data_IF_333141972282
#
_entry.id   IF_333141972282
#
_cell.length_a   1.000
_cell.length_b   1.000
_cell.length_c   1.000
_cell.angle_alpha   90.00
_cell.angle_beta   90.00
_cell.angle_gamma   90.00
#
_symmetry.space_group_name_H-M   'P 1'
#
loop_
_entity.id
_entity.type
_entity.pdbx_description
1 polymer ?
#
# COMPACT_ATOMS: atom_id res chain seq x y z
N UNK A 1 28.22 3.61 7.86
CA UNK A 1 27.51 4.12 8.70
C UNK A 1 26.06 4.06 8.32
N UNK A 2 25.69 3.67 8.67
CA UNK A 2 23.48 3.42 9.23
C UNK A 2 23.06 4.47 8.76
N UNK A 3 22.34 5.35 8.18
CA UNK A 3 22.09 6.66 8.32
C UNK A 3 20.57 6.44 8.73
N UNK A 4 20.09 6.80 10.20
CA UNK A 4 18.82 6.99 10.52
C UNK A 4 17.70 6.88 9.84
N UNK A 5 17.05 6.42 9.35
CA UNK A 5 16.02 6.96 8.42
C UNK A 5 14.60 6.14 9.29
N UNK A 6 13.76 7.53 9.83
CA UNK A 6 12.57 7.32 10.51
C UNK A 6 11.43 6.61 9.84
N UNK A 7 11.59 6.62 8.67
CA UNK A 7 10.53 6.03 7.69
C UNK A 7 10.41 4.67 7.87
N UNK A 8 11.74 4.29 7.93
CA UNK A 8 11.98 2.62 7.71
C UNK A 8 12.08 1.98 8.54
N UNK A 9 12.14 2.66 10.40
CA UNK A 9 11.92 2.34 11.40
C UNK A 9 10.20 2.06 11.79
N UNK A 10 9.55 3.05 10.71
CA UNK A 10 8.02 3.41 11.11
C UNK A 10 7.59 1.96 10.18
N UNK A 11 7.83 1.46 9.04
CA UNK A 11 7.77 1.02 7.80
C UNK A 11 7.60 -0.98 8.45
N UNK A 12 8.92 -1.52 9.01
CA UNK A 12 9.37 -1.89 9.94
C UNK A 12 8.58 -2.61 10.74
N UNK A 13 8.13 -1.65 11.72
CA UNK A 13 7.41 -1.59 12.96
C UNK A 13 5.72 -1.60 12.57
N UNK A 14 5.54 -1.47 11.37
CA UNK A 14 4.21 -1.22 11.15
C UNK A 14 3.66 -2.59 10.48
N UNK A 15 5.33 -3.16 9.71
CA UNK A 15 4.96 -5.07 9.36
C UNK A 15 4.86 -6.02 10.11
N UNK A 16 5.33 -5.72 11.36
CA UNK A 16 5.47 -6.59 12.92
C UNK A 16 4.24 -7.01 13.28
N UNK A 17 3.49 -5.25 13.96
CA UNK A 17 2.35 -5.18 13.99
C UNK A 17 1.28 -5.51 13.59
N UNK A 18 0.92 -5.66 11.83
CA UNK A 18 0.35 -6.74 11.27
C UNK A 18 0.47 -7.66 11.28
N UNK A 19 1.64 -8.49 11.29
CA UNK A 19 1.93 -9.46 11.22
C UNK A 19 1.36 -10.36 12.56
N UNK A 20 1.56 -9.38 13.56
CA UNK A 20 1.12 -9.77 15.18
C UNK A 20 -0.63 -9.64 15.14
N UNK A 21 -1.15 -9.07 14.16
CA UNK A 21 -2.78 -8.81 14.32
C UNK A 21 -2.69 -10.28 13.73
N UNK A 22 -2.43 -10.54 12.54
CA UNK A 22 -3.36 -11.13 11.93
C UNK A 22 -3.13 -12.72 12.59
N UNK A 23 -1.66 -13.14 13.04
CA UNK A 23 -1.61 -14.19 14.12
C UNK A 23 -2.34 -13.91 15.24
N UNK A 24 -2.81 -13.28 16.06
CA UNK A 24 -3.41 -13.56 17.18
C UNK A 24 -5.35 -13.43 16.65
N UNK A 25 -5.85 -12.80 15.52
CA UNK A 25 -6.94 -13.55 14.69
C UNK A 25 -7.44 -14.68 14.50
N UNK A 26 -5.85 -14.83 13.97
CA UNK A 26 -6.24 -15.94 12.85
C UNK A 26 -5.13 -17.42 13.78
N UNK A 27 -4.82 -17.62 14.81
CA UNK A 27 -3.62 -18.36 14.66
C UNK A 27 -2.55 -18.54 14.06
N UNK A 28 -2.16 -19.40 13.06
CA UNK A 28 -1.26 -20.08 12.96
C UNK A 28 -0.54 -18.47 11.38
N UNK A 29 0.25 -17.76 11.44
CA UNK A 29 0.62 -16.71 10.54
C UNK A 29 1.34 -18.09 9.14
N UNK A 30 0.47 -17.94 8.36
CA UNK A 30 1.09 -18.76 6.84
C UNK A 30 2.55 -18.09 6.23
N UNK A 31 3.51 -18.61 5.92
CA UNK A 31 4.82 -17.79 5.17
C UNK A 31 3.76 -17.24 4.29
N UNK A 32 3.07 -17.37 3.30
CA UNK A 32 2.54 -16.27 2.31
C UNK A 32 2.03 -15.15 2.54
N UNK A 33 1.32 -15.29 4.20
CA UNK A 33 0.67 -14.48 4.65
C UNK A 33 1.50 -13.03 5.12
N UNK A 34 2.49 -13.68 6.01
CA UNK A 34 3.49 -13.11 6.51
C UNK A 34 4.08 -11.94 5.49
N UNK A 35 5.12 -12.60 4.10
CA UNK A 35 5.72 -11.84 3.41
C UNK A 35 5.00 -10.94 2.66
N UNK A 36 3.33 -11.28 2.06
CA UNK A 36 2.29 -10.86 1.84
C UNK A 36 2.25 -9.14 2.38
N UNK A 37 2.11 -9.56 3.95
CA UNK A 37 2.13 -7.90 4.57
C UNK A 37 3.35 -7.41 4.31
N UNK A 38 4.86 -7.98 4.64
CA UNK A 38 5.93 -7.62 4.37
C UNK A 38 6.20 -6.22 2.90
N UNK A 39 5.76 -7.27 1.93
CA UNK A 39 5.71 -6.96 0.74
C UNK A 39 4.67 -5.74 0.38
N UNK A 40 3.33 -5.56 0.79
CA UNK A 40 2.59 -4.62 1.06
C UNK A 40 2.54 -3.33 1.29
N UNK A 41 3.30 -3.40 3.01
CA UNK A 41 3.78 -2.76 3.17
C UNK A 41 4.91 -1.54 3.32
N UNK A 42 6.15 -2.59 2.79
CA UNK A 42 7.56 -1.69 1.94
C UNK A 42 6.75 -1.21 0.61
N UNK A 43 6.10 -1.61 -0.11
CA UNK A 43 5.49 -0.78 -1.41
C UNK A 43 4.95 0.10 -1.05
N UNK A 44 3.98 0.00 0.03
CA UNK A 44 3.12 1.31 0.17
C UNK A 44 3.77 2.53 0.30
N UNK A 45 4.48 1.96 1.64
CA UNK A 45 4.89 3.12 2.28
C UNK A 45 6.20 3.76 1.80
N UNK A 46 7.19 2.72 1.18
CA UNK A 46 8.38 3.78 0.46
C UNK A 46 7.90 4.18 -0.74
N UNK A 47 6.79 4.17 -1.23
CA UNK A 47 6.39 5.23 -2.19
C UNK A 47 5.49 6.21 -1.84
N UNK A 48 5.18 6.55 -0.20
CA UNK A 48 4.55 7.57 0.16
C UNK A 48 5.34 8.26 1.15
N UNK A 49 6.21 7.39 1.64
CA UNK A 49 7.80 8.82 1.92
C UNK A 49 8.49 9.83 1.02
N UNK A 50 7.94 9.14 -0.14
CA UNK A 50 8.56 10.20 -1.63
C UNK A 50 7.57 11.50 -1.47
N UNK A 51 6.39 11.37 -1.07
CA UNK A 51 5.06 12.43 -1.15
C UNK A 51 5.92 13.75 -0.73
N UNK A 52 5.46 14.77 -1.12
CA UNK A 52 5.32 16.00 -0.62
C UNK A 52 4.26 16.81 0.46
N UNK A 53 3.11 15.55 0.46
CA UNK A 53 1.81 16.25 0.59
C UNK A 53 1.75 16.05 2.56
N UNK A 54 1.60 17.21 2.84
CA UNK A 54 2.10 17.19 4.45
C UNK A 54 1.40 16.32 5.38
N UNK A 55 0.19 16.05 5.09
CA UNK A 55 -0.95 15.44 6.41
C UNK A 55 -0.78 14.15 5.78
N UNK A 56 -1.17 13.62 4.59
CA UNK A 56 -1.36 12.33 4.23
C UNK A 56 0.29 11.76 3.85
N UNK A 57 0.95 11.62 4.91
CA UNK A 57 2.11 10.73 4.75
C UNK A 57 2.27 9.14 5.36
N UNK A 58 3.73 9.21 5.86
CA UNK A 58 4.02 7.74 6.58
C UNK A 58 3.13 7.33 7.21
N UNK A 59 3.52 8.71 8.75
CA UNK A 59 2.71 8.64 9.89
C UNK A 59 1.29 8.40 10.04
N UNK A 60 0.78 9.18 8.85
CA UNK A 60 -1.26 9.05 8.76
C UNK A 60 -1.73 7.69 7.98
N UNK A 61 -0.81 7.29 7.02
CA UNK A 61 -0.72 5.99 6.51
C UNK A 61 -0.86 4.88 7.84
N UNK A 62 0.28 4.79 8.56
CA UNK A 62 0.73 3.88 9.84
C UNK A 62 -0.52 4.24 10.28
N UNK A 63 -1.20 5.33 10.92
CA UNK A 63 -2.25 4.82 12.09
C UNK A 63 -3.55 4.64 11.13
N UNK A 64 -3.69 4.52 10.22
CA UNK A 64 -5.18 4.60 9.44
C UNK A 64 -4.92 2.88 9.45
N UNK A 65 -3.99 2.05 9.01
CA UNK A 65 -4.16 1.06 8.61
C UNK A 65 -4.12 -0.29 10.12
N UNK A 66 -3.44 0.78 11.13
CA UNK A 66 -2.94 0.49 12.45
C UNK A 66 -4.82 0.31 13.35
N UNK A 67 -5.33 1.21 13.45
CA UNK A 67 -6.85 1.54 13.60
C UNK A 67 -7.87 0.35 12.45
N UNK A 68 -7.16 0.24 11.38
CA UNK A 68 -8.43 -0.52 10.53
C UNK A 68 -8.03 -2.20 11.49
N UNK A 69 -6.63 -2.72 11.39
CA UNK A 69 -6.65 -3.44 11.92
C UNK A 69 -7.38 -4.25 13.18
N UNK A 70 -7.47 -3.00 14.32
CA UNK A 70 -8.18 -3.20 15.63
C UNK A 70 -9.85 -3.62 15.06
N UNK A 71 -10.09 -2.68 14.46
CA UNK A 71 -11.28 -2.67 13.92
C UNK A 71 -12.25 -3.88 13.58
N UNK A 72 -11.04 -4.86 12.25
CA UNK A 72 -11.33 -6.01 12.35
C UNK A 72 -11.19 -7.00 13.07
N UNK A 73 -9.81 -6.70 14.08
CA UNK A 73 -10.03 -7.77 15.01
C UNK A 73 -11.01 -7.19 15.68
N UNK A 74 -11.59 -6.46 16.42
CA UNK A 74 -13.06 -6.16 17.20
C UNK A 74 -14.45 -6.78 16.26
N UNK A 75 -14.06 -6.90 15.19
CA UNK A 75 -15.22 -7.56 14.44
C UNK A 75 -15.03 -9.14 14.18
N UNK A 76 -14.06 -9.33 13.99
CA UNK A 76 -13.66 -10.93 13.95
C UNK A 76 -14.23 -11.92 15.74
N UNK A 77 -13.45 -11.19 16.13
CA UNK A 77 -14.00 -11.43 18.02
C UNK A 77 -15.64 -11.26 18.02
N UNK A 78 -16.26 -10.16 17.34
CA UNK A 78 -17.77 -10.43 17.68
C UNK A 78 -18.53 -11.21 16.97
N UNK A 79 -18.28 -11.37 15.87
CA UNK A 79 -19.04 -11.99 14.81
C UNK A 79 -18.10 -13.44 14.05
N UNK A 80 -17.12 -13.55 13.64
CA UNK A 80 -16.16 -14.35 13.49
C UNK A 80 -16.55 -14.78 11.69
N UNK A 81 -17.12 -13.71 11.16
CA UNK A 81 -16.92 -14.01 9.77
C UNK A 81 -16.16 -13.07 8.83
N UNK A 82 -14.95 -12.64 9.25
CA UNK A 82 -13.69 -12.17 8.05
C UNK A 82 -12.94 -13.93 8.31
N UNK A 83 -13.14 -13.50 6.58
CA UNK A 83 -11.79 -14.47 5.79
C UNK A 83 -10.74 -13.98 6.03
N UNK A 84 -9.83 -14.87 5.85
CA UNK A 84 -8.05 -14.40 6.14
C UNK A 84 -7.96 -13.51 4.97
N UNK A 85 -8.28 -14.11 3.56
CA UNK A 85 -8.24 -13.23 2.17
C UNK A 85 -8.88 -11.83 2.49
N UNK A 86 -10.23 -11.83 3.07
CA UNK A 86 -11.09 -10.39 3.22
C UNK A 86 -10.02 -9.31 4.10
N UNK A 87 -9.48 -10.32 5.23
CA UNK A 87 -8.73 -9.45 6.18
C UNK A 87 -7.35 -8.69 5.31
N UNK A 88 -6.42 -9.54 4.66
CA UNK A 88 -5.09 -9.38 3.97
C UNK A 88 -5.82 -8.23 2.82
N UNK A 89 -6.76 -8.35 2.04
CA UNK A 89 -7.43 -7.56 1.60
C UNK A 89 -7.79 -5.79 1.85
N UNK A 90 -8.65 -6.09 3.31
CA UNK A 90 -8.70 -4.93 3.76
C UNK A 90 -7.30 -4.03 4.67
N UNK A 91 -5.93 -4.87 5.08
CA UNK A 91 -4.72 -4.12 5.44
C UNK A 91 -4.19 -3.74 4.15
N UNK A 92 -4.18 -4.58 2.68
CA UNK A 92 -3.64 -3.90 1.51
C UNK A 92 -4.06 -2.38 0.99
N UNK A 93 -5.97 -2.40 1.44
CA UNK A 93 -6.19 -1.37 0.86
C UNK A 93 -6.52 -0.14 1.84
N UNK A 94 -5.66 -0.62 2.87
CA UNK A 94 -5.55 1.16 3.88
C UNK A 94 -3.98 1.21 3.51
N UNK A 95 -3.11 0.35 3.83
CA UNK A 95 -1.77 0.71 3.17
C UNK A 95 -1.98 1.39 1.80
N UNK A 96 -2.57 1.25 0.91
CA UNK A 96 -2.61 2.16 -0.29
C UNK A 96 -3.80 2.82 -0.42
N UNK A 97 -4.21 3.64 0.91
CA UNK A 97 -5.23 4.50 1.01
C UNK A 97 -5.38 5.74 -0.11
N UNK A 98 -4.00 6.11 0.56
CA UNK A 98 -3.56 7.62 0.60
C UNK A 98 -2.21 7.33 -0.97
N UNK A 99 -2.21 6.17 -1.52
CA UNK A 99 -0.97 6.08 -2.63
C UNK A 99 -0.90 7.08 -3.95
N UNK A 100 -2.17 7.12 -4.17
CA UNK A 100 -2.64 8.13 -5.30
C UNK A 100 -2.14 9.59 -4.72
N UNK A 101 -1.89 9.79 -3.77
CA UNK A 101 -1.23 11.47 -3.50
C UNK A 101 0.11 11.61 -4.09
N UNK A 102 0.68 10.78 -4.53
CA UNK A 102 1.86 10.69 -4.70
C UNK A 102 2.40 10.92 -6.28
N UNK A 103 3.29 11.94 -5.99
CA UNK A 103 3.19 12.12 -7.79
C UNK A 103 4.34 11.08 -8.45
N UNK A 104 4.32 10.52 -9.74
CA UNK A 104 5.06 9.48 -10.47
C UNK A 104 4.71 8.41 -10.58
N UNK A 105 3.96 8.41 -9.65
CA UNK A 105 3.80 6.59 -9.57
C UNK A 105 2.38 6.11 -10.70
N UNK A 106 2.15 6.89 -11.28
CA UNK A 106 1.11 6.70 -12.41
C UNK A 106 2.09 6.60 -14.01
N UNK A 107 1.85 5.99 -14.76
CA UNK A 107 2.77 6.00 -16.31
C UNK A 107 2.64 6.89 -17.00
N UNK A 108 1.61 7.76 -16.76
CA UNK A 108 1.11 8.76 -17.37
C UNK A 108 1.40 9.84 -16.47
N UNK A 109 2.28 10.40 -15.43
CA UNK A 109 2.53 11.78 -15.41
C UNK A 109 4.13 11.72 -15.96
N UNK A 110 4.18 12.75 -16.21
CA UNK A 110 5.23 13.38 -16.68
C UNK A 110 5.83 14.51 -15.87
N UNK A 111 6.50 14.60 -14.80
CA UNK A 111 7.22 15.93 -13.79
C UNK A 111 7.65 16.89 -14.81
N UNK A 112 8.32 16.70 -15.53
CA UNK A 112 8.86 17.96 -16.13
C UNK A 112 7.90 19.14 -17.09
N UNK A 113 6.68 18.14 -17.36
CA UNK A 113 5.41 18.97 -17.89
C UNK A 113 4.52 19.41 -16.81
N UNK A 114 4.84 18.93 -15.53
CA UNK A 114 3.78 19.29 -14.69
C UNK A 114 2.53 18.44 -14.85
N UNK A 115 2.27 17.71 -15.24
CA UNK A 115 1.34 16.78 -16.18
C UNK A 115 1.08 15.84 -15.02
N UNK A 116 -0.12 14.77 -14.40
CA UNK A 116 0.16 13.85 -13.48
C UNK A 116 -1.83 13.37 -14.16
N UNK A 117 -1.68 12.03 -14.16
CA UNK A 117 -2.57 11.42 -14.24
C UNK A 117 -3.94 11.63 -13.36
N UNK A 118 -5.16 11.55 -13.56
CA UNK A 118 -6.07 11.40 -12.65
C UNK A 118 -6.67 10.28 -12.14
N UNK A 119 -5.90 9.27 -13.13
CA UNK A 119 -6.11 7.83 -12.74
C UNK A 119 -7.16 7.01 -13.70
N UNK A 120 -8.16 7.90 -14.28
CA UNK A 120 -9.17 6.84 -14.96
C UNK A 120 -8.58 7.86 -16.56
N UNK A 121 -9.22 6.87 -17.67
CA UNK A 121 -8.58 6.77 -19.28
C UNK A 121 -7.25 7.02 -19.05
N UNK A 122 -6.91 7.96 -20.18
CA UNK A 122 -5.65 8.55 -20.74
C UNK A 122 -5.73 10.28 -19.95
N UNK A 123 -6.43 10.72 -19.06
CA UNK A 123 -6.46 12.32 -18.74
C UNK A 123 -5.51 12.66 -17.68
N UNK A 124 -5.21 13.63 -17.80
CA UNK A 124 -3.80 14.32 -16.90
C UNK A 124 -4.50 15.47 -17.05
N UNK A 125 -4.48 16.51 -15.06
CA UNK A 125 -4.40 17.40 -15.18
C UNK A 125 -2.57 18.12 -14.69
N UNK A 126 -3.04 19.46 -14.95
CA UNK A 126 -1.59 20.40 -15.10
C UNK A 126 -1.52 21.06 -13.40
N UNK A 127 -0.19 20.48 -13.17
CA UNK A 127 -0.29 21.27 -11.45
C UNK A 127 0.91 22.16 -11.65
N UNK A 128 0.70 23.51 -10.84
CA UNK A 128 1.78 24.87 -11.11
C UNK A 128 2.71 24.50 -10.43
N UNK A 129 3.87 25.16 -11.02
CA UNK A 129 4.96 25.20 -9.51
C UNK A 129 5.13 25.31 -8.47
N UNK A 130 5.69 24.33 -7.47
CA UNK A 130 4.97 24.85 -5.92
C UNK A 130 3.75 24.02 -5.25
N UNK A 131 3.01 23.54 -6.20
CA UNK A 131 2.02 23.00 -5.63
C UNK A 131 2.70 21.14 -5.21
N UNK A 132 1.79 20.82 -3.81
CA UNK A 132 2.18 19.71 -3.35
C UNK A 132 1.64 18.72 -3.65
N UNK A 133 1.75 17.40 -3.05
CA UNK A 133 1.28 16.12 -3.90
C UNK A 133 -0.35 16.19 -3.00
N UNK A 134 -0.74 16.72 -1.99
CA UNK A 134 -1.73 17.33 -1.49
C UNK A 134 -3.03 17.59 -3.09
N UNK A 135 -2.33 18.49 -3.77
CA UNK A 135 -3.25 18.91 -4.79
C UNK A 135 -4.25 18.27 -5.78
N UNK A 136 -3.41 16.56 -5.93
CA UNK A 136 -4.24 15.45 -6.07
C UNK A 136 -5.03 14.88 -5.65
N UNK A 137 -5.95 15.98 -4.27
CA UNK A 137 -7.04 15.04 -3.46
C UNK A 137 -8.20 14.16 -4.37
N UNK A 138 -8.56 15.09 -5.48
CA UNK A 138 -10.11 14.79 -6.25
C UNK A 138 -9.67 13.45 -7.07
N UNK A 139 -8.09 13.02 -7.19
CA UNK A 139 -7.66 11.91 -8.12
C UNK A 139 -7.38 10.91 -7.43
N UNK A 140 -6.81 10.99 -5.88
CA UNK A 140 -6.27 9.86 -5.48
C UNK A 140 -6.72 8.47 -5.15
N UNK A 141 -8.15 8.36 -5.25
CA UNK A 141 -8.83 7.01 -5.22
C UNK A 141 -8.56 6.87 -6.81
N UNK A 142 -8.78 7.27 -8.07
CA UNK A 142 -8.58 6.17 -9.13
C UNK A 142 -7.15 6.39 -9.58
N UNK A 143 -5.88 7.24 -9.26
CA UNK A 143 -4.94 7.03 -9.25
C UNK A 143 -4.19 5.57 -8.25
N UNK A 144 -4.48 5.64 -6.80
CA UNK A 144 -4.43 5.08 -6.30
C UNK A 144 -4.94 3.30 -7.09
N UNK A 145 -6.04 3.08 -7.44
CA UNK A 145 -7.01 2.10 -8.02
C UNK A 145 -5.65 1.44 -9.09
N UNK A 146 -5.28 2.68 -9.90
CA UNK A 146 -4.54 1.83 -11.19
C UNK A 146 -3.02 1.67 -11.22
N UNK A 147 -2.27 2.36 -9.77
CA UNK A 147 -1.20 1.61 -9.30
C UNK A 147 -1.09 0.23 -8.78
N UNK A 148 -2.46 0.09 -7.51
CA UNK A 148 -2.57 -1.00 -7.19
C UNK A 148 -2.94 -2.08 -8.25
N UNK A 149 -3.68 -1.73 -8.87
CA UNK A 149 -3.73 -2.76 -10.50
C UNK A 149 -2.71 -3.35 -11.53
N UNK A 150 -1.68 -2.57 -11.22
CA UNK A 150 -0.13 -2.73 -12.02
C UNK A 150 0.29 -3.25 -11.01
N UNK A 151 0.77 -3.05 -10.07
CA UNK A 151 1.78 -3.60 -9.06
C UNK A 151 1.53 -4.62 -8.33
N UNK A 152 0.09 -5.08 -8.07
CA UNK A 152 -0.27 -6.32 -7.54
C UNK A 152 -1.16 -7.26 -8.16
N UNK A 153 -1.01 -6.82 -9.57
CA UNK A 153 -0.85 -8.05 -10.69
C UNK A 153 0.30 -8.33 -10.84
N UNK A 154 1.58 -7.77 -11.23
CA UNK A 154 3.22 -8.20 -11.09
C UNK A 154 3.10 -9.13 -9.89
N UNK A 155 2.56 -8.56 -8.64
CA UNK A 155 3.03 -9.43 -7.51
C UNK A 155 2.30 -11.32 -7.60
N UNK A 156 0.90 -11.19 -8.32
CA UNK A 156 0.02 -12.83 -8.28
C UNK A 156 1.14 -13.27 -9.64
N UNK A 157 1.57 -12.75 -10.58
CA UNK A 157 2.64 -12.96 -11.49
C UNK A 157 3.72 -13.45 -10.94
N UNK A 158 4.54 -13.26 -10.13
CA UNK A 158 5.87 -13.56 -9.69
C UNK A 158 5.51 -15.29 -8.85
N UNK A 159 4.40 -15.23 -8.36
CA UNK A 159 3.78 -16.25 -7.81
C UNK A 159 3.63 -17.20 -8.45
N UNK A 160 3.05 -17.20 -9.77
CA UNK A 160 3.29 -18.14 -10.84
C UNK A 160 4.47 -18.66 -11.48
N UNK A 161 5.40 -17.68 -11.75
CA UNK A 161 6.82 -18.15 -11.54
C UNK A 161 7.76 -19.23 -11.02
N UNK A 162 7.51 -18.52 -9.59
CA UNK A 162 7.57 -19.50 -8.40
C UNK A 162 7.42 -21.32 -8.68
N UNK A 163 5.78 -21.17 -8.87
CA UNK A 163 5.18 -22.58 -8.82
C UNK A 163 5.87 -23.38 -10.54
N UNK A 164 6.13 -22.85 -11.47
CA UNK A 164 6.17 -23.07 -13.00
C UNK A 164 7.70 -23.90 -12.92
N UNK A 165 8.83 -23.19 -11.98
CA UNK A 165 9.80 -24.06 -12.07
C UNK A 165 10.44 -25.44 -11.42
N UNK A 166 8.81 -25.73 -10.76
CA UNK A 166 8.87 -27.00 -9.81
C UNK A 166 8.85 -27.84 -10.46
N UNK A 167 8.28 -28.19 -12.09
CA UNK A 167 7.52 -29.17 -12.84
C UNK A 167 8.65 -29.14 -14.13
N UNK A 168 9.77 -28.77 -14.12
CA UNK A 168 10.60 -29.20 -15.58
C UNK A 168 12.03 -29.51 -14.32
N UNK A 169 11.97 -31.29 -14.66
CA UNK A 169 13.07 -32.37 -14.13
C UNK A 169 12.24 -33.46 -14.28
#
# INVERSE_FOLDING_TARGET
>A
MQMFNPSTIAINSLAESLKTGYRNTFGNLKPDSARLIEQAVSLALENIARSDALYHNVEHTVLVTLVGQEILCGKYIREGNISRENWLEAIVSWLCHDIGYVKGICSLDQHSQRLYATGTDSNTIYLDSGKTDASLTSYHIDRGKMFVKVTFFRLRFDRCRGNCAKHLN
#
